data_IF_221043679411
#
_entry.id   IF_221043679411
#
_cell.length_a   1.000
_cell.length_b   1.000
_cell.length_c   1.000
_cell.angle_alpha   90.00
_cell.angle_beta   90.00
_cell.angle_gamma   90.00
#
_symmetry.space_group_name_H-M   'P 1'
#
loop_
_entity.id
_entity.type
_entity.pdbx_description
1 polymer ?
#
# COMPACT_ATOMS: atom_id res chain seq x y z
N UNK A 1 -0.87 0.12 -13.34
CA UNK A 1 -1.66 -0.61 -13.91
C UNK A 1 -2.74 -1.86 -13.43
N UNK A 2 -4.09 -0.84 -13.55
CA UNK A 2 -4.97 -0.98 -12.72
C UNK A 2 -6.07 -0.64 -13.83
N UNK A 3 -7.50 -0.82 -14.00
CA UNK A 3 -8.81 -0.25 -14.73
C UNK A 3 -9.68 -0.19 -13.58
N UNK A 4 -9.87 1.73 -14.00
CA UNK A 4 -11.01 1.94 -12.81
C UNK A 4 -12.20 2.57 -14.45
N UNK A 5 -11.89 3.60 -14.14
CA UNK A 5 -12.72 4.84 -15.15
C UNK A 5 -12.08 4.86 -16.28
N UNK A 6 -10.31 4.60 -16.32
CA UNK A 6 -9.84 4.29 -17.83
C UNK A 6 -8.98 3.65 -17.08
N UNK A 7 -8.21 2.61 -18.08
CA UNK A 7 -7.04 2.16 -17.80
C UNK A 7 -5.69 2.43 -17.25
N UNK A 8 -4.67 2.57 -16.61
CA UNK A 8 -3.87 3.31 -15.65
C UNK A 8 -2.48 2.45 -16.68
N UNK A 9 -2.09 3.08 -17.76
CA UNK A 9 -0.89 2.64 -18.98
C UNK A 9 0.13 3.35 -18.09
N UNK A 10 0.59 3.89 -17.00
CA UNK A 10 1.87 4.59 -16.60
C UNK A 10 3.11 3.63 -16.29
N UNK A 11 2.61 2.44 -15.92
CA UNK A 11 3.87 1.28 -16.04
C UNK A 11 4.15 1.39 -14.25
N UNK A 12 5.14 -0.11 -14.22
CA UNK A 12 4.99 -0.06 -12.27
C UNK A 12 6.44 1.12 -12.34
N UNK A 13 7.01 1.50 -12.52
CA UNK A 13 8.25 2.38 -13.13
C UNK A 13 8.24 3.83 -12.57
N UNK A 14 6.41 4.05 -12.81
CA UNK A 14 6.14 5.57 -12.79
C UNK A 14 5.99 6.15 -11.04
N UNK A 15 5.84 5.20 -10.48
CA UNK A 15 5.54 6.13 -9.26
C UNK A 15 7.69 6.09 -8.97
N UNK A 16 8.16 4.95 -8.82
CA UNK A 16 9.14 5.59 -8.38
C UNK A 16 9.90 7.06 -8.80
N UNK A 17 9.75 6.99 -10.39
CA UNK A 17 10.33 8.01 -11.18
C UNK A 17 9.45 9.21 -10.57
N UNK A 18 8.35 9.28 -10.11
CA UNK A 18 7.54 10.37 -9.45
C UNK A 18 8.03 11.04 -8.09
N UNK A 19 8.60 9.69 -7.42
CA UNK A 19 9.12 9.85 -6.33
C UNK A 19 10.39 10.62 -6.19
N UNK A 20 11.65 9.80 -7.05
CA UNK A 20 12.55 10.05 -7.21
C UNK A 20 12.98 11.82 -7.78
N UNK A 21 12.00 12.23 -8.73
CA UNK A 21 11.67 13.91 -9.27
C UNK A 21 11.52 14.83 -7.85
N UNK A 22 10.41 14.11 -6.79
CA UNK A 22 10.07 14.83 -6.11
C UNK A 22 11.51 15.06 -4.49
N UNK A 23 12.19 13.71 -4.43
CA UNK A 23 13.29 14.01 -3.61
C UNK A 23 14.68 15.11 -4.42
N UNK A 24 14.28 14.79 -5.55
CA UNK A 24 15.75 15.58 -6.36
C UNK A 24 15.06 17.54 -6.04
N UNK A 25 13.61 17.61 -6.13
CA UNK A 25 13.01 18.74 -6.20
C UNK A 25 12.99 19.56 -4.80
N UNK A 26 13.01 18.67 -3.37
CA UNK A 26 12.62 19.09 -2.62
C UNK A 26 14.30 18.66 -1.68
N UNK A 27 15.18 18.25 -2.20
CA UNK A 27 16.43 18.13 -1.76
C UNK A 27 16.20 16.98 -0.20
N UNK A 28 17.13 17.21 0.64
CA UNK A 28 17.46 16.04 2.07
C UNK A 28 16.57 17.06 3.44
N UNK A 29 16.32 18.31 3.36
CA UNK A 29 15.97 18.93 4.16
C UNK A 29 14.38 19.05 4.55
N UNK A 30 13.90 18.47 3.23
CA UNK A 30 12.57 18.56 3.50
C UNK A 30 11.59 16.31 3.29
N UNK A 31 10.35 16.77 4.23
CA UNK A 31 10.04 15.46 4.01
C UNK A 31 9.31 15.29 3.07
N UNK A 32 9.65 13.70 2.18
CA UNK A 32 8.67 13.24 1.16
C UNK A 32 8.50 12.11 1.73
N UNK A 33 6.73 12.15 1.44
CA UNK A 33 6.45 10.88 2.81
C UNK A 33 5.15 10.13 1.69
N UNK A 34 4.93 9.29 1.42
CA UNK A 34 3.56 8.93 0.90
C UNK A 34 2.99 7.96 1.30
N UNK A 35 1.68 8.10 1.29
CA UNK A 35 0.56 7.39 1.83
C UNK A 35 0.13 6.20 0.65
N UNK A 36 0.30 4.19 0.91
CA UNK A 36 0.27 3.58 -0.04
C UNK A 36 -0.66 2.70 0.56
N UNK A 37 -1.21 2.26 -1.03
CA UNK A 37 -2.37 0.61 -1.04
C UNK A 37 -1.70 -0.44 0.31
N UNK A 38 -3.10 -0.41 0.55
CA UNK A 38 -2.34 -1.95 2.11
C UNK A 38 -3.19 -3.54 1.20
N UNK A 39 -3.01 -3.68 -0.32
CA UNK A 39 -3.63 -5.14 -0.94
C UNK A 39 -2.05 -5.65 -1.06
N UNK A 40 -1.91 -6.38 -0.22
CA UNK A 40 -0.50 -7.57 -0.30
C UNK A 40 -1.25 -8.68 -0.93
N UNK A 41 -2.47 -8.73 -1.47
CA UNK A 41 -2.21 -10.34 -2.24
C UNK A 41 -1.60 -10.47 -3.01
N UNK A 42 -1.45 -12.42 -3.79
CA UNK A 42 -0.87 -11.69 -4.72
C UNK A 42 -1.33 -11.65 -5.90
N UNK A 43 -0.41 -10.34 -6.87
CA UNK A 43 -0.64 -9.71 -8.10
C UNK A 43 -2.09 -8.55 -7.17
N UNK A 44 -1.36 -8.62 -5.96
CA UNK A 44 -2.59 -7.07 -5.38
C UNK A 44 -1.77 -5.72 -6.11
N UNK A 45 -2.24 -4.65 -5.34
CA UNK A 45 -1.65 -3.78 -5.71
C UNK A 45 -0.83 -3.18 -5.14
N UNK A 46 -0.26 -3.94 -4.07
CA UNK A 46 1.75 -3.57 -3.94
C UNK A 46 1.81 -3.90 -4.95
N UNK A 47 1.40 -5.34 -5.62
CA UNK A 47 2.91 -5.98 -6.96
C UNK A 47 2.64 -5.26 -8.11
N UNK A 48 1.54 -4.48 -7.82
CA UNK A 48 1.55 -3.15 -9.36
C UNK A 48 2.60 -2.16 -9.34
N UNK A 49 3.24 -1.53 -8.17
CA UNK A 49 4.49 -0.87 -8.46
C UNK A 49 5.67 -0.77 -7.99
N UNK A 50 6.65 -0.19 -8.49
CA UNK A 50 8.46 -0.71 -7.67
C UNK A 50 8.71 0.26 -6.39
N UNK A 51 7.42 -0.27 -5.60
CA UNK A 51 7.77 0.65 -4.41
C UNK A 51 8.82 0.51 -3.27
N UNK A 52 9.66 -0.84 -4.31
CA UNK A 52 10.90 -1.03 -3.29
C UNK A 52 12.13 0.10 -3.97
N UNK A 53 12.04 0.42 -5.12
CA UNK A 53 12.85 1.02 -5.91
C UNK A 53 12.87 2.66 -5.69
N UNK A 54 11.22 2.68 -5.16
CA UNK A 54 10.57 4.20 -4.69
C UNK A 54 11.22 4.76 -2.89
N UNK A 55 11.41 3.78 -2.34
CA UNK A 55 11.95 3.66 -0.68
C UNK A 55 12.98 3.99 -0.94
N UNK A 56 13.80 4.54 -1.51
CA UNK A 56 15.21 4.98 -1.63
C UNK A 56 14.91 6.16 -1.48
N UNK A 57 13.68 6.99 -2.05
CA UNK A 57 13.42 8.50 -2.40
C UNK A 57 12.34 9.02 -1.35
N UNK A 58 11.84 8.43 -0.60
CA UNK A 58 10.79 8.65 0.43
C UNK A 58 11.61 8.64 1.81
N UNK A 59 10.78 9.15 2.79
CA UNK A 59 11.49 9.21 4.21
C UNK A 59 10.94 7.66 5.04
N UNK A 60 9.31 8.20 4.95
CA UNK A 60 8.71 6.63 5.34
C UNK A 60 7.34 6.77 3.97
N UNK A 61 6.78 5.33 4.07
CA UNK A 61 5.14 5.21 3.83
C UNK A 61 4.58 5.02 5.06
N UNK A 62 3.13 5.90 4.39
CA UNK A 62 1.97 5.61 5.18
C UNK A 62 0.77 4.16 4.96
N UNK A 63 1.19 3.22 5.78
CA UNK A 63 0.63 1.97 5.15
C UNK A 63 -1.06 2.25 5.34
N UNK A 64 -1.99 2.26 4.39
CA UNK A 64 -3.37 2.87 4.47
C UNK A 64 -3.66 0.92 4.90
N UNK A 65 -3.64 0.38 5.97
CA UNK A 65 -4.12 -0.26 6.85
C UNK A 65 -5.74 -0.57 7.18
N UNK A 66 -6.73 0.10 6.16
CA UNK A 66 -8.30 0.52 6.73
C UNK A 66 -8.83 0.07 5.48
N UNK A 67 -9.88 0.07 5.34
CA UNK A 67 -10.87 0.18 4.38
C UNK A 67 -10.60 -1.40 3.45
N UNK A 68 -10.27 -2.44 4.30
CA UNK A 68 -10.23 -3.71 3.55
C UNK A 68 -11.38 -4.56 3.37
N UNK A 69 -12.73 -3.83 4.08
CA UNK A 69 -13.85 -4.65 4.11
C UNK A 69 -14.85 -3.03 4.78
N UNK A 70 -15.71 -3.12 3.93
CA UNK A 70 -17.24 -2.16 4.15
C UNK A 70 -18.17 -2.44 3.37
N UNK A 71 -19.17 -1.04 3.91
CA UNK A 71 -20.69 -1.47 3.05
C UNK A 71 -20.49 -1.07 1.59
N UNK A 72 -19.70 -1.02 0.63
CA UNK A 72 -19.69 -0.81 -0.47
C UNK A 72 -19.98 -2.35 -1.19
N UNK A 73 -19.76 -3.50 -0.07
CA UNK A 73 -20.26 -4.40 -0.58
C UNK A 73 -21.46 -5.03 0.45
N UNK A 74 -22.88 -4.45 -0.07
CA UNK A 74 -24.25 -4.08 0.15
C UNK A 74 -24.88 -5.56 0.90
N UNK A 75 -24.53 -6.60 0.29
CA UNK A 75 -24.76 -7.66 0.38
C UNK A 75 -24.11 -8.47 1.29
N UNK A 76 -22.87 -7.66 1.90
CA UNK A 76 -22.38 -8.63 2.98
C UNK A 76 -21.22 -9.74 1.96
N UNK A 77 -19.92 -10.36 2.88
CA UNK A 77 -20.72 -10.97 4.21
C UNK A 77 -19.89 -9.23 4.81
N UNK A 78 -20.39 -9.14 6.33
CA UNK A 78 -19.74 -8.03 7.11
C UNK A 78 -18.61 -8.69 7.54
N UNK A 79 -17.75 -7.66 7.53
CA UNK A 79 -16.32 -7.65 7.63
C UNK A 79 -15.43 -6.38 9.07
N UNK A 80 -14.65 -6.65 9.94
CA UNK A 80 -13.50 -5.28 10.46
C UNK A 80 -13.14 -4.54 9.20
N UNK A 81 -13.20 -3.37 8.80
CA UNK A 81 -12.61 -3.01 8.08
C UNK A 81 -11.05 -2.72 8.16
N UNK A 82 -10.07 -2.95 9.40
CA UNK A 82 -8.86 -2.62 9.33
C UNK A 82 -8.46 -3.84 10.28
N UNK A 83 -8.47 -4.60 9.60
CA UNK A 83 -8.21 -6.27 10.72
C UNK A 83 -6.66 -6.31 10.83
N UNK A 84 -5.98 -6.22 12.06
CA UNK A 84 -4.62 -6.44 12.16
C UNK A 84 -3.80 -7.86 11.47
N UNK A 85 -4.47 -9.08 12.13
CA UNK A 85 -4.07 -10.57 11.22
C UNK A 85 -5.30 -10.87 10.86
N UNK A 86 -5.00 -12.37 10.11
CA UNK A 86 -5.82 -12.95 9.54
C UNK A 86 -7.33 -13.60 10.92
N UNK A 87 -8.43 -14.04 9.92
CA UNK A 87 -8.91 -14.82 11.08
C UNK A 87 -10.04 -15.83 10.02
N UNK A 88 -10.30 -17.23 10.98
CA UNK A 88 -11.11 -18.21 10.29
C UNK A 88 -12.78 -17.32 9.77
N UNK A 89 -12.44 -16.78 8.24
CA UNK A 89 -14.37 -16.73 7.43
C UNK A 89 -13.98 -15.16 7.22
N UNK A 90 -12.38 -14.98 7.23
CA UNK A 90 -12.31 -13.80 6.60
C UNK A 90 -12.87 -13.79 5.09
N UNK A 91 -13.49 -12.92 4.73
CA UNK A 91 -13.90 -12.16 2.99
C UNK A 91 -12.84 -12.68 2.26
N UNK A 92 -11.75 -12.19 2.61
CA UNK A 92 -10.42 -12.34 1.14
C UNK A 92 -9.36 -12.20 1.81
N UNK A 93 -8.42 -13.72 1.36
CA UNK A 93 -7.19 -14.02 2.29
C UNK A 93 -6.30 -12.75 1.97
N UNK A 94 -5.33 -12.40 2.95
CA UNK A 94 -4.48 -11.42 2.65
C UNK A 94 -5.06 -10.23 2.97
N UNK A 95 -6.22 -9.91 2.83
CA UNK A 95 -6.75 -8.39 3.80
C UNK A 95 -6.34 -8.16 4.60
N UNK A 96 -5.72 -7.80 5.41
CA UNK A 96 -4.89 -7.53 6.94
C UNK A 96 -4.02 -6.85 7.00
N UNK A 97 -3.70 -6.16 7.99
CA UNK A 97 -2.70 -5.26 8.13
C UNK A 97 -1.18 -5.80 8.06
N UNK A 98 -1.33 -6.78 9.02
CA UNK A 98 0.36 -7.75 9.15
C UNK A 98 0.55 -8.45 7.58
N UNK A 99 -0.21 -8.65 6.32
CA UNK A 99 -0.09 -8.99 5.25
C UNK A 99 0.45 -7.92 4.52
N UNK A 100 0.00 -6.92 4.48
CA UNK A 100 0.43 -5.62 3.59
C UNK A 100 2.02 -5.51 4.29
N UNK A 101 2.50 -5.55 5.43
CA UNK A 101 3.41 -5.15 5.86
C UNK A 101 4.71 -6.00 5.56
N UNK A 102 4.21 -7.41 5.69
CA UNK A 102 4.87 -8.36 5.63
C UNK A 102 5.23 -8.63 3.37
N UNK A 103 4.24 -8.13 3.36
CA UNK A 103 4.02 -8.11 1.64
C UNK A 103 5.43 -7.12 1.27
N UNK A 104 5.39 -5.65 1.83
CA UNK A 104 6.32 -4.62 1.35
C UNK A 104 8.08 -4.59 2.31
N UNK A 105 8.06 -5.14 3.46
CA UNK A 105 9.31 -6.02 3.67
C UNK A 105 9.46 -7.35 2.38
N UNK A 106 8.71 -8.36 2.27
CA UNK A 106 9.34 -9.37 1.27
C UNK A 106 9.97 -8.77 0.20
N UNK A 107 9.51 -7.31 -0.14
CA UNK A 107 9.99 -6.48 -1.27
C UNK A 107 11.24 -6.20 -1.18
N UNK A 108 11.74 -5.58 0.18
CA UNK A 108 13.02 -5.04 0.38
C UNK A 108 13.19 -3.35 0.99
N UNK A 109 11.39 -3.76 1.53
CA UNK A 109 11.40 -1.96 2.61
C UNK A 109 11.72 -2.37 3.66
N UNK A 110 12.29 -1.29 4.47
CA UNK A 110 12.76 -1.38 5.85
C UNK A 110 11.67 -1.14 6.21
N UNK A 111 11.77 -1.79 7.58
CA UNK A 111 10.40 -1.83 8.59
C UNK A 111 10.29 -0.11 9.63
N UNK A 112 11.51 0.44 9.17
CA UNK A 112 11.78 1.57 9.86
C UNK A 112 11.11 2.94 8.73
N UNK A 113 10.78 2.19 7.64
CA UNK A 113 10.17 3.42 6.77
C UNK A 113 8.55 3.23 6.69
N UNK A 114 7.61 1.82 7.03
CA UNK A 114 6.37 2.16 7.25
C UNK A 114 6.32 1.97 8.50
N UNK A 115 5.27 2.97 8.42
CA UNK A 115 4.08 3.46 9.84
C UNK A 115 2.90 2.58 9.02
N UNK A 116 2.35 1.91 10.23
CA UNK A 116 0.54 0.89 10.22
C UNK A 116 0.06 2.45 10.71
N UNK A 117 -1.33 2.14 9.06
CA UNK A 117 -2.45 3.33 9.61
C UNK A 117 -3.61 2.50 10.40
N UNK A 118 -4.30 3.70 10.74
CA UNK A 118 -5.14 3.40 11.69
C UNK A 118 -6.37 4.71 11.55
N UNK A 119 -7.92 3.63 11.58
CA UNK A 119 -9.06 3.92 11.05
C UNK A 119 -9.63 5.11 12.18
N UNK A 120 -10.09 6.52 12.38
CA UNK A 120 -10.54 7.26 13.38
C UNK A 120 -12.21 7.48 13.55
#
# INVERSE_FOLDING_TARGET
>A
NACGLSCDTSGAAAYKNLMSALRAKFGSSKLVTAAITADGTSGGKIDAADYAGAAAYVDWYNVMSYDYFGAWAASGPTAPHSPLTSYTGIPIAGFYADAAIQKLKSKGIASSKLLLGIGF
#
